data_IF_284848010332
#
_entry.id   IF_284848010332
#
_cell.length_a   1.000
_cell.length_b   1.000
_cell.length_c   1.000
_cell.angle_alpha   90.00
_cell.angle_beta   90.00
_cell.angle_gamma   90.00
#
_symmetry.space_group_name_H-M   'P 1'
#
loop_
_entity.id
_entity.type
_entity.pdbx_description
1 polymer ?
#
# COMPACT_ATOMS: atom_id res chain seq x y z
N UNK A 1 82.31 138.54 99.08
CA UNK A 1 80.58 138.08 98.22
C UNK A 1 81.37 137.06 96.83
N UNK A 2 81.86 137.79 95.94
CA UNK A 2 81.87 137.28 94.44
C UNK A 2 82.71 136.10 94.33
N UNK A 3 84.34 135.65 95.31
CA UNK A 3 84.42 134.16 95.29
C UNK A 3 83.37 132.83 96.09
N UNK A 4 82.59 133.54 97.01
CA UNK A 4 81.62 132.38 97.31
C UNK A 4 80.49 131.75 96.46
N UNK A 5 80.21 132.51 95.73
CA UNK A 5 79.42 132.86 94.21
C UNK A 5 79.56 131.85 93.08
N UNK A 6 80.92 132.23 92.92
CA UNK A 6 82.19 131.83 91.66
C UNK A 6 82.23 129.72 92.25
N UNK A 7 82.35 129.56 93.55
CA UNK A 7 82.79 127.85 94.17
C UNK A 7 81.07 127.40 93.98
N UNK A 8 79.85 128.33 93.91
CA UNK A 8 78.69 127.09 94.20
C UNK A 8 78.34 126.87 92.69
N UNK A 9 78.30 127.79 91.93
CA UNK A 9 78.68 128.18 90.27
C UNK A 9 79.35 126.85 89.94
N UNK A 10 80.99 127.24 90.83
CA UNK A 10 81.68 125.80 90.05
C UNK A 10 80.88 124.61 90.65
N UNK A 11 80.47 124.11 91.72
CA UNK A 11 79.82 122.82 92.12
C UNK A 11 78.50 122.66 91.85
N UNK A 12 77.70 123.71 91.21
CA UNK A 12 76.92 123.11 90.75
C UNK A 12 77.03 122.61 88.86
N UNK A 13 78.03 123.49 88.52
CA UNK A 13 78.43 123.31 87.02
C UNK A 13 78.94 121.92 87.24
N UNK A 14 79.83 121.37 88.28
CA UNK A 14 80.20 120.23 88.30
C UNK A 14 79.37 118.71 88.71
N UNK A 15 78.23 119.12 89.56
CA UNK A 15 77.05 118.64 89.77
C UNK A 15 76.25 118.02 88.06
N UNK A 16 76.13 119.07 87.67
CA UNK A 16 74.97 119.29 86.29
C UNK A 16 76.34 118.54 85.28
N UNK A 17 77.77 118.88 85.14
CA UNK A 17 78.37 117.80 84.00
C UNK A 17 78.06 116.20 84.71
N UNK A 18 78.27 116.27 86.17
CA UNK A 18 78.28 114.70 86.14
C UNK A 18 76.91 114.17 85.90
N UNK A 19 75.65 114.57 86.16
CA UNK A 19 74.23 114.44 85.90
C UNK A 19 74.35 114.18 84.13
N UNK A 20 74.76 114.99 83.49
CA UNK A 20 75.14 114.76 81.83
C UNK A 20 75.90 113.90 81.46
N UNK A 21 76.97 113.09 81.98
CA UNK A 21 77.78 112.58 82.21
C UNK A 21 76.86 111.20 82.40
N UNK A 22 76.57 110.51 83.43
CA UNK A 22 74.91 109.81 83.96
C UNK A 22 74.20 109.94 82.81
N UNK A 23 73.21 110.76 82.58
CA UNK A 23 72.04 110.72 81.27
C UNK A 23 72.84 110.47 80.13
N UNK A 24 73.98 110.74 79.76
CA UNK A 24 74.65 110.42 78.81
C UNK A 24 75.18 108.58 78.18
N UNK A 25 75.42 108.06 79.67
CA UNK A 25 75.51 106.74 79.81
C UNK A 25 74.34 106.08 79.53
N UNK A 26 73.17 106.19 80.60
CA UNK A 26 71.98 106.06 80.47
C UNK A 26 71.45 106.15 79.16
N UNK A 27 71.38 106.86 78.42
CA UNK A 27 70.68 106.98 76.83
C UNK A 27 71.50 105.92 76.05
N UNK A 28 72.97 106.14 76.26
CA UNK A 28 74.00 105.19 75.30
C UNK A 28 73.54 103.42 76.10
N UNK A 29 73.22 103.23 76.99
CA UNK A 29 73.17 101.82 77.14
C UNK A 29 71.42 101.48 76.64
N UNK A 30 70.90 102.27 76.86
CA UNK A 30 69.14 102.55 75.72
C UNK A 30 69.59 102.47 74.91
N UNK A 31 70.21 103.04 74.05
CA UNK A 31 70.71 103.01 72.44
C UNK A 31 71.01 101.37 72.26
N UNK A 32 71.96 101.34 73.39
CA UNK A 32 72.61 99.43 72.71
C UNK A 32 71.98 98.73 73.28
N UNK A 33 70.64 98.94 74.55
CA UNK A 33 69.55 97.86 74.26
C UNK A 33 68.42 98.12 73.27
N UNK A 34 68.07 99.52 72.60
CA UNK A 34 67.19 99.45 71.32
C UNK A 34 67.91 98.94 70.42
N UNK A 35 69.09 98.83 69.87
CA UNK A 35 69.80 98.68 68.96
C UNK A 35 69.70 96.73 69.05
N UNK A 36 69.76 96.21 69.83
CA UNK A 36 70.54 94.84 70.01
C UNK A 36 68.85 94.03 70.44
N UNK A 37 67.72 94.78 70.74
CA UNK A 37 66.57 94.23 70.68
C UNK A 37 65.79 94.43 68.65
N UNK A 38 66.30 95.42 68.29
CA UNK A 38 66.49 95.50 66.84
C UNK A 38 66.96 94.37 65.87
N UNK A 39 68.41 94.03 66.97
CA UNK A 39 68.90 93.12 65.68
C UNK A 39 68.35 91.25 65.90
N UNK A 40 67.66 91.70 67.19
CA UNK A 40 67.38 90.46 68.32
C UNK A 40 65.49 90.07 67.29
N UNK A 41 65.14 91.09 67.08
CA UNK A 41 63.69 91.00 66.15
C UNK A 41 64.19 90.69 64.70
N UNK A 42 65.20 91.63 64.10
CA UNK A 42 65.40 91.35 62.47
C UNK A 42 65.90 89.40 62.44
N UNK A 43 66.80 89.16 63.50
CA UNK A 43 67.12 88.01 63.60
C UNK A 43 65.86 87.14 63.52
N UNK A 44 64.54 87.07 64.37
CA UNK A 44 63.58 86.60 64.64
C UNK A 44 62.64 86.75 63.39
N UNK A 45 62.66 87.44 62.94
CA UNK A 45 61.98 87.72 61.63
C UNK A 45 62.66 87.17 60.42
N UNK A 46 64.10 86.98 60.38
CA UNK A 46 64.69 86.01 59.14
C UNK A 46 64.17 84.46 59.70
N UNK A 47 64.41 84.04 61.35
CA UNK A 47 63.79 82.53 61.42
C UNK A 47 62.74 81.99 61.00
N UNK A 48 61.57 83.09 61.25
CA UNK A 48 60.50 82.66 60.70
C UNK A 48 60.11 83.41 59.21
N UNK A 49 60.41 83.60 58.81
CA UNK A 49 60.56 84.01 57.33
C UNK A 49 61.01 82.37 56.54
N UNK A 50 62.19 81.65 57.32
CA UNK A 50 63.05 80.80 56.60
C UNK A 50 62.25 79.69 57.43
N UNK A 51 61.61 79.44 58.04
CA UNK A 51 60.55 78.37 58.97
C UNK A 51 59.29 78.53 57.72
N UNK A 52 58.46 79.33 57.81
CA UNK A 52 57.42 79.63 56.78
C UNK A 52 57.82 78.99 55.57
N UNK A 53 59.36 79.91 54.84
CA UNK A 53 59.39 78.92 53.55
C UNK A 53 59.66 77.74 53.49
N UNK A 54 60.19 76.87 54.58
CA UNK A 54 60.85 75.21 55.01
C UNK A 54 59.30 74.44 55.01
N UNK A 55 58.47 75.06 56.01
CA UNK A 55 56.66 75.04 55.64
C UNK A 55 55.95 74.49 54.81
N UNK A 56 56.37 76.11 53.77
CA UNK A 56 55.52 75.49 52.02
C UNK A 56 56.21 74.48 51.50
N UNK A 57 57.52 74.79 51.09
CA UNK A 57 58.21 73.51 50.47
C UNK A 57 57.55 72.05 50.81
N UNK A 58 57.79 71.89 52.02
CA UNK A 58 56.76 70.47 52.78
C UNK A 58 56.18 70.71 52.36
N UNK A 59 54.71 71.09 52.18
CA UNK A 59 53.36 71.14 52.08
C UNK A 59 53.24 71.21 50.49
N UNK A 60 54.00 72.31 49.55
CA UNK A 60 54.00 72.02 48.15
C UNK A 60 54.70 70.90 47.93
N UNK A 61 55.64 70.01 48.05
CA UNK A 61 56.37 68.42 48.10
C UNK A 61 55.02 67.37 48.83
N UNK A 62 54.60 67.70 49.43
CA UNK A 62 53.17 66.95 50.01
C UNK A 62 52.12 66.57 49.36
N UNK A 63 51.51 67.97 48.98
CA UNK A 63 50.55 67.90 47.99
C UNK A 63 50.87 67.43 46.45
N UNK A 64 52.15 67.83 45.97
CA UNK A 64 52.41 67.20 44.81
C UNK A 64 52.65 65.83 44.58
N UNK A 65 53.09 65.11 46.02
CA UNK A 65 53.09 63.90 46.04
C UNK A 65 51.97 62.87 46.19
N UNK A 66 51.02 63.35 46.91
CA UNK A 66 49.27 63.10 46.60
C UNK A 66 48.76 63.01 45.17
N UNK A 67 49.47 64.28 44.45
CA UNK A 67 48.63 64.61 43.33
C UNK A 67 49.32 63.84 42.29
N UNK A 68 50.67 63.27 42.31
CA UNK A 68 51.53 62.51 41.65
C UNK A 68 50.84 61.17 42.16
N UNK A 69 50.17 60.52 42.97
CA UNK A 69 50.11 59.33 43.46
C UNK A 69 48.58 59.12 43.01
N UNK A 70 47.58 59.96 43.36
CA UNK A 70 45.98 60.13 42.79
C UNK A 70 46.38 59.95 41.15
N UNK A 71 46.49 60.59 40.20
CA UNK A 71 47.28 60.57 39.03
C UNK A 71 47.42 59.25 38.35
N UNK A 72 48.42 58.76 39.36
CA UNK A 72 48.83 57.42 39.24
C UNK A 72 48.04 56.29 39.13
N UNK A 73 47.12 56.30 40.00
CA UNK A 73 46.26 55.40 40.44
C UNK A 73 45.12 55.34 39.55
N UNK A 74 44.80 56.97 38.89
CA UNK A 74 44.00 56.87 38.06
C UNK A 74 43.86 56.32 36.58
N UNK A 75 45.31 56.52 36.54
CA UNK A 75 46.18 55.91 35.12
C UNK A 75 46.35 54.46 35.09
N UNK A 76 46.64 53.87 36.37
CA UNK A 76 46.72 52.61 36.36
C UNK A 76 44.99 52.03 36.41
N UNK A 77 43.96 52.62 37.02
CA UNK A 77 42.51 52.20 37.03
C UNK A 77 41.98 52.25 35.42
N UNK A 78 42.40 53.14 34.41
CA UNK A 78 42.20 53.32 33.46
C UNK A 78 42.58 52.14 32.53
N UNK A 79 44.06 52.06 32.74
CA UNK A 79 44.96 50.62 32.07
C UNK A 79 43.63 49.36 32.63
N UNK A 80 44.06 49.21 33.50
CA UNK A 80 42.88 48.22 34.15
C UNK A 80 41.84 47.48 33.12
N UNK A 81 40.69 49.02 33.42
CA UNK A 81 39.50 48.95 32.63
C UNK A 81 39.33 48.72 31.39
N UNK A 82 40.75 49.55 30.62
CA UNK A 82 40.98 49.30 29.10
C UNK A 82 41.59 47.79 28.78
N UNK A 83 42.15 47.05 29.52
CA UNK A 83 42.38 45.64 29.74
C UNK A 83 41.27 44.51 29.49
N UNK A 84 40.66 45.11 30.79
CA UNK A 84 39.31 44.54 30.62
C UNK A 84 38.38 44.99 29.42
N UNK A 85 37.54 45.86 29.04
CA UNK A 85 37.31 45.87 27.82
C UNK A 85 38.09 44.67 26.58
N UNK A 86 39.19 45.44 26.41
CA UNK A 86 39.80 44.18 25.22
C UNK A 86 39.82 42.45 25.64
N UNK A 87 39.96 42.13 26.96
CA UNK A 87 39.88 40.80 27.22
C UNK A 87 38.20 40.56 27.01
N UNK A 88 37.50 41.08 27.59
CA UNK A 88 35.89 41.08 27.01
C UNK A 88 35.40 40.71 25.83
N UNK A 89 36.39 41.92 24.52
CA UNK A 89 35.79 42.16 22.87
C UNK A 89 36.65 40.77 22.43
N UNK A 90 38.26 40.18 23.16
CA UNK A 90 38.49 38.98 22.50
C UNK A 90 37.94 37.74 22.85
N UNK A 91 37.13 37.68 24.03
CA UNK A 91 36.34 36.70 24.53
C UNK A 91 34.91 36.94 23.56
N UNK A 92 34.44 37.50 23.63
CA UNK A 92 33.56 37.42 22.66
C UNK A 92 33.52 37.39 21.15
N UNK A 93 34.76 37.86 21.04
CA UNK A 93 35.52 37.50 19.28
C UNK A 93 35.44 35.86 18.89
N UNK A 94 35.80 35.26 20.20
CA UNK A 94 36.49 33.85 20.00
C UNK A 94 34.97 33.18 20.43
N UNK A 95 34.18 33.74 21.32
CA UNK A 95 33.16 33.05 21.20
C UNK A 95 31.91 32.62 20.09
N UNK A 96 31.86 34.12 19.29
CA UNK A 96 31.37 34.24 17.83
C UNK A 96 32.12 33.38 16.80
N UNK A 97 33.74 33.20 16.98
CA UNK A 97 34.54 32.16 15.98
C UNK A 97 33.86 30.97 16.11
N UNK A 98 33.74 30.50 17.60
CA UNK A 98 33.73 29.20 18.53
C UNK A 98 32.00 28.47 17.53
N UNK A 99 31.10 29.17 17.91
CA UNK A 99 29.87 29.06 17.74
C UNK A 99 29.50 28.63 16.05
N UNK A 100 30.17 30.04 15.02
CA UNK A 100 30.11 30.00 13.41
C UNK A 100 30.69 28.70 13.43
N UNK A 101 31.74 28.05 13.52
CA UNK A 101 32.76 26.63 13.62
C UNK A 101 31.65 25.53 13.98
N UNK A 102 31.05 25.92 15.06
CA UNK A 102 29.80 24.56 15.23
C UNK A 102 28.71 24.58 14.73
N UNK A 103 28.33 25.96 14.05
CA UNK A 103 27.28 26.05 13.63
C UNK A 103 27.29 25.78 11.87
N UNK A 104 28.45 25.47 11.41
CA UNK A 104 28.56 25.01 9.96
C UNK A 104 29.80 23.72 9.92
N UNK A 105 29.96 22.84 11.40
CA UNK A 105 30.21 21.71 11.69
C UNK A 105 28.81 20.73 11.36
N UNK A 106 27.85 21.08 12.16
CA UNK A 106 27.07 20.76 12.41
C UNK A 106 26.07 20.60 11.04
N UNK A 107 26.35 21.57 10.27
CA UNK A 107 25.95 21.54 9.20
C UNK A 107 26.17 20.50 7.98
N UNK A 108 27.34 20.85 7.89
CA UNK A 108 27.98 19.52 7.19
C UNK A 108 27.65 18.04 7.55
N UNK A 109 27.96 18.20 8.88
CA UNK A 109 27.11 16.73 9.20
C UNK A 109 25.58 16.20 9.06
N UNK A 110 24.68 17.29 9.11
CA UNK A 110 23.50 17.17 8.31
C UNK A 110 23.71 17.15 7.01
N UNK A 111 24.35 17.40 6.37
CA UNK A 111 24.54 17.58 4.65
C UNK A 111 25.00 15.94 4.13
N UNK A 112 25.75 15.61 5.11
CA UNK A 112 26.60 14.58 5.04
C UNK A 112 25.58 13.10 5.17
N UNK A 113 25.10 13.21 6.52
CA UNK A 113 23.62 12.30 6.64
C UNK A 113 22.82 12.06 5.81
N UNK A 114 22.38 13.41 5.31
CA UNK A 114 20.95 13.25 4.30
C UNK A 114 21.23 13.18 2.65
N UNK A 115 23.13 13.17 2.51
CA UNK A 115 23.66 12.33 1.09
C UNK A 115 23.45 11.27 1.74
N UNK A 116 24.10 10.43 2.86
CA UNK A 116 24.46 8.90 2.86
C UNK A 116 23.13 8.46 2.68
N UNK A 117 22.00 8.99 3.76
CA UNK A 117 20.50 8.38 3.51
C UNK A 117 19.84 8.34 2.20
N UNK A 118 20.36 9.32 1.38
CA UNK A 118 20.08 9.61 -0.13
C UNK A 118 21.02 8.22 -1.02
N UNK A 119 21.73 8.12 -0.79
CA UNK A 119 22.76 7.10 -1.37
C UNK A 119 21.91 5.53 -1.11
N UNK A 120 21.67 5.60 0.07
CA UNK A 120 20.78 4.04 0.56
C UNK A 120 19.92 3.92 -0.15
N UNK A 121 18.45 4.96 -0.28
CA UNK A 121 17.68 4.75 -0.74
C UNK A 121 17.79 4.69 -1.98
N UNK A 122 19.00 5.53 -2.76
CA UNK A 122 19.07 4.83 -4.06
C UNK A 122 19.47 3.55 -4.53
N UNK A 123 20.32 3.17 -3.42
CA UNK A 123 20.79 1.65 -3.22
C UNK A 123 19.35 0.70 -3.25
N UNK A 124 18.26 0.99 -2.43
CA UNK A 124 16.87 0.50 -2.46
C UNK A 124 16.69 0.32 -3.88
N UNK A 125 15.92 1.63 -3.96
CA UNK A 125 15.31 1.50 -5.36
C UNK A 125 16.13 0.96 -6.79
N UNK A 126 17.57 0.91 -6.76
CA UNK A 126 17.93 0.20 -8.05
C UNK A 126 18.11 -0.66 -7.57
N UNK A 127 17.85 -1.41 -6.37
CA UNK A 127 17.60 -3.28 -5.89
C UNK A 127 16.42 -3.67 -6.53
N UNK A 128 15.07 -2.85 -6.49
CA UNK A 128 13.82 -2.70 -6.56
C UNK A 128 13.58 -2.82 -7.61
N UNK A 129 14.05 -1.96 -8.61
CA UNK A 129 14.26 -2.22 -9.89
C UNK A 129 14.60 -3.25 -10.69
N UNK A 130 15.50 -3.66 -10.08
CA UNK A 130 16.39 -5.04 -10.60
C UNK A 130 15.05 -6.16 -10.32
N UNK A 131 14.73 -6.01 -9.26
CA UNK A 131 13.47 -7.26 -8.64
C UNK A 131 12.03 -7.80 -9.18
N UNK A 132 11.96 -6.07 -9.61
CA UNK A 132 11.08 -5.73 -10.28
C UNK A 132 10.88 -6.46 -11.94
N UNK A 133 12.53 -6.31 -12.58
CA UNK A 133 13.05 -6.45 -14.12
C UNK A 133 12.47 -7.99 -14.22
N UNK A 134 13.47 -8.94 -12.99
CA UNK A 134 13.25 -9.98 -13.05
C UNK A 134 12.22 -10.98 -13.06
N UNK A 135 11.11 -9.95 -11.88
CA UNK A 135 9.92 -10.71 -11.72
C UNK A 135 9.07 -10.40 -13.21
N UNK A 136 9.11 -9.42 -14.27
CA UNK A 136 8.72 -9.38 -14.84
C UNK A 136 9.14 -10.32 -16.27
N UNK A 137 10.49 -10.24 -16.11
CA UNK A 137 11.22 -11.49 -16.86
C UNK A 137 10.59 -13.32 -16.59
N UNK A 138 10.42 -13.34 -15.66
CA UNK A 138 9.55 -14.53 -15.19
C UNK A 138 8.22 -14.64 -15.44
N UNK A 139 7.73 -13.48 -15.25
CA UNK A 139 5.82 -13.17 -16.02
C UNK A 139 5.31 -13.40 -17.17
N UNK A 140 6.88 -12.87 -17.82
CA UNK A 140 6.69 -12.80 -19.78
C UNK A 140 7.25 -14.96 -19.82
N UNK A 141 7.81 -14.99 -19.16
CA UNK A 141 8.57 -16.28 -19.61
C UNK A 141 6.86 -17.61 -19.76
N UNK A 142 6.35 -17.07 -18.00
CA UNK A 142 5.22 -18.21 -17.83
C UNK A 142 4.33 -17.86 -18.78
N UNK A 143 4.02 -16.41 -19.34
CA UNK A 143 2.42 -16.36 -20.10
C UNK A 143 3.05 -17.19 -21.38
N UNK A 144 4.35 -17.23 -21.79
CA UNK A 144 4.61 -17.77 -23.37
C UNK A 144 4.92 -18.96 -23.41
N UNK A 145 4.88 -19.61 -22.15
CA UNK A 145 4.52 -21.37 -21.66
C UNK A 145 3.50 -21.65 -22.06
N UNK A 146 2.80 -21.03 -20.96
CA UNK A 146 0.83 -20.44 -21.27
C UNK A 146 0.35 -20.74 -23.03
N UNK A 147 0.77 -20.02 -23.49
CA UNK A 147 0.71 -19.36 -24.91
C UNK A 147 0.86 -20.73 -25.46
N UNK A 148 1.79 -21.08 -25.61
CA UNK A 148 2.74 -22.42 -26.53
C UNK A 148 1.56 -23.07 -25.79
N UNK A 149 1.17 -23.58 -24.65
CA UNK A 149 0.23 -25.04 -24.13
C UNK A 149 -0.56 -24.66 -25.08
N UNK A 150 -1.59 -23.28 -24.72
CA UNK A 150 -3.16 -22.78 -25.71
C UNK A 150 -2.49 -23.11 -26.97
N UNK A 151 -1.71 -22.85 -28.11
CA UNK A 151 -1.77 -23.05 -29.05
C UNK A 151 -1.20 -25.09 -29.56
N UNK A 152 -0.80 -25.49 -28.58
CA UNK A 152 -0.85 -26.99 -28.93
C UNK A 152 -2.36 -27.73 -28.66
N UNK A 153 -2.92 -27.21 -27.68
CA UNK A 153 -4.16 -27.76 -27.21
C UNK A 153 -5.52 -27.36 -28.40
N UNK A 154 -5.50 -26.42 -28.79
CA UNK A 154 -5.77 -26.01 -30.16
C UNK A 154 -5.24 -26.79 -31.42
N UNK A 155 -4.17 -26.94 -31.78
CA UNK A 155 -3.58 -27.53 -32.80
C UNK A 155 -4.67 -29.22 -32.60
N UNK A 156 -4.30 -29.71 -31.39
CA UNK A 156 -4.95 -31.03 -30.68
C UNK A 156 -6.04 -31.08 -31.17
N UNK A 157 -6.84 -30.14 -31.11
CA UNK A 157 -8.57 -30.12 -30.74
C UNK A 157 -8.63 -30.47 -32.94
N UNK A 158 -8.24 -29.08 -32.93
CA UNK A 158 -8.26 -29.57 -34.53
C UNK A 158 -8.18 -30.58 -35.50
N UNK A 159 -6.95 -31.34 -35.03
CA UNK A 159 -6.34 -32.51 -35.39
C UNK A 159 -7.53 -33.80 -34.86
N UNK A 160 -7.96 -33.68 -33.99
CA UNK A 160 -9.14 -34.62 -33.77
C UNK A 160 -10.30 -34.58 -34.26
N UNK A 161 -11.04 -33.24 -34.49
CA UNK A 161 -11.75 -32.41 -35.43
C UNK A 161 -11.88 -33.40 -36.16
N UNK A 162 -10.71 -33.27 -37.11
CA UNK A 162 -10.30 -33.67 -38.12
C UNK A 162 -10.79 -35.27 -38.63
N UNK A 163 -9.98 -35.79 -37.43
CA UNK A 163 -10.13 -37.16 -37.43
C UNK A 163 -11.66 -37.65 -37.44
N UNK A 164 -12.43 -37.31 -36.76
CA UNK A 164 -13.60 -37.06 -36.40
C UNK A 164 -14.83 -36.88 -37.58
N UNK A 165 -14.75 -36.03 -38.55
CA UNK A 165 -14.87 -35.48 -39.93
C UNK A 165 -14.28 -36.40 -40.69
N UNK A 166 -13.25 -37.21 -40.80
CA UNK A 166 -13.15 -38.24 -41.67
C UNK A 166 -13.58 -39.83 -41.24
N UNK A 167 -13.74 -39.90 -40.27
CA UNK A 167 -14.52 -40.96 -39.65
C UNK A 167 -16.01 -41.14 -40.13
N UNK A 168 -16.65 -39.74 -40.00
CA UNK A 168 -17.96 -39.52 -40.09
C UNK A 168 -18.57 -39.62 -41.35
N UNK A 169 -17.35 -39.21 -42.53
CA UNK A 169 -17.61 -39.07 -43.87
C UNK A 169 -16.86 -40.78 -44.15
N UNK A 170 -16.22 -41.73 -43.69
CA UNK A 170 -16.32 -42.94 -43.97
C UNK A 170 -17.45 -43.84 -43.37
N UNK A 171 -18.24 -43.41 -42.39
CA UNK A 171 -19.42 -44.03 -42.37
C UNK A 171 -20.84 -43.54 -43.07
N UNK A 172 -20.46 -42.43 -42.82
CA UNK A 172 -21.73 -42.19 -44.66
C UNK A 172 -21.68 -42.68 -45.74
N UNK A 173 -20.09 -42.86 -46.57
CA UNK A 173 -19.74 -44.09 -47.75
C UNK A 173 -20.14 -45.38 -46.83
N UNK A 174 -19.82 -45.93 -45.96
CA UNK A 174 -20.29 -47.19 -45.85
C UNK A 174 -22.01 -47.24 -45.78
N UNK A 175 -22.72 -46.29 -45.13
CA UNK A 175 -24.16 -46.36 -45.07
C UNK A 175 -24.69 -46.06 -46.45
N UNK A 176 -23.85 -45.27 -47.48
CA UNK A 176 -24.51 -45.06 -48.87
C UNK A 176 -24.03 -46.44 -49.61
N UNK A 177 -23.18 -46.85 -49.35
CA UNK A 177 -22.78 -48.33 -50.14
C UNK A 177 -23.67 -49.25 -49.57
N UNK A 178 -24.08 -49.48 -48.30
CA UNK A 178 -24.96 -50.60 -47.80
C UNK A 178 -26.90 -50.40 -48.27
N UNK A 179 -27.15 -49.06 -48.30
CA UNK A 179 -28.38 -48.29 -49.09
C UNK A 179 -28.39 -48.26 -50.38
N UNK A 180 -27.39 -49.02 -51.63
CA UNK A 180 -27.39 -48.94 -52.50
C UNK A 180 -27.34 -50.74 -52.84
N UNK A 181 -26.63 -51.25 -51.85
CA UNK A 181 -26.88 -53.26 -51.66
C UNK A 181 -28.29 -53.19 -51.95
N UNK A 182 -28.75 -52.58 -50.39
CA UNK A 182 -30.57 -52.82 -50.41
C UNK A 182 -31.12 -52.71 -51.83
N UNK A 183 -31.01 -51.79 -52.91
CA UNK A 183 -31.64 -51.29 -53.09
C UNK A 183 -31.95 -52.21 -55.15
N UNK A 184 -30.04 -52.57 -54.78
CA UNK A 184 -29.54 -53.81 -55.75
C UNK A 184 -31.20 -55.34 -55.57
N UNK A 185 -30.17 -55.49 -54.05
CA UNK A 185 -31.30 -56.43 -53.33
C UNK A 185 -32.44 -56.78 -53.92
N UNK A 186 -33.50 -55.57 -53.45
CA UNK A 186 -35.03 -55.05 -53.85
C UNK A 186 -35.46 -55.55 -55.36
N UNK A 187 -34.58 -54.92 -56.54
CA UNK A 187 -34.65 -54.54 -57.64
C UNK A 187 -34.20 -56.38 -57.77
N UNK A 188 -33.53 -57.54 -57.17
CA UNK A 188 -33.09 -58.46 -57.77
C UNK A 188 -34.50 -59.16 -56.95
N UNK A 189 -35.21 -58.94 -55.88
CA UNK A 189 -36.67 -59.87 -55.53
C UNK A 189 -37.64 -59.41 -56.39
N UNK A 190 -38.06 -58.33 -56.86
CA UNK A 190 -38.70 -57.55 -57.90
C UNK A 190 -38.61 -58.44 -59.30
N UNK A 191 -37.36 -58.59 -59.67
CA UNK A 191 -37.18 -59.46 -60.57
C UNK A 191 -38.04 -60.74 -59.91
N UNK A 192 -37.45 -61.55 -59.33
CA UNK A 192 -38.05 -62.53 -58.78
C UNK A 192 -39.02 -62.96 -58.70
N UNK A 193 -39.84 -62.22 -58.42
CA UNK A 193 -41.31 -62.13 -58.03
C UNK A 193 -42.00 -62.27 -59.40
N UNK A 194 -41.36 -61.05 -60.75
CA UNK A 194 -41.89 -60.87 -61.56
C UNK A 194 -41.89 -62.33 -62.43
N UNK A 195 -40.37 -63.13 -62.48
CA UNK A 195 -40.50 -64.06 -62.87
C UNK A 195 -41.32 -65.41 -62.51
N UNK A 196 -41.40 -65.51 -61.28
CA UNK A 196 -42.18 -66.00 -60.40
C UNK A 196 -43.73 -65.99 -60.60
N UNK A 197 -44.38 -65.03 -60.74
CA UNK A 197 -45.55 -64.86 -61.61
C UNK A 197 -45.86 -65.01 -63.23
N UNK A 198 -44.88 -64.87 -64.16
CA UNK A 198 -44.94 -65.78 -65.28
C UNK A 198 -44.92 -66.71 -64.98
N UNK A 199 -44.20 -67.69 -64.68
CA UNK A 199 -44.07 -69.26 -64.29
C UNK A 199 -45.23 -70.00 -63.76
N UNK A 200 -45.92 -68.73 -62.82
CA UNK A 200 -47.75 -69.76 -62.07
C UNK A 200 -48.18 -68.90 -63.85
N UNK A 201 -48.57 -68.38 -64.57
CA UNK A 201 -49.43 -67.29 -65.47
C UNK A 201 -49.24 -69.08 -66.36
N UNK A 202 -48.31 -69.13 -67.20
CA UNK A 202 -47.58 -70.64 -67.72
C UNK A 202 -48.36 -72.34 -67.07
N UNK A 203 -47.84 -72.00 -65.87
CA UNK A 203 -48.70 -73.10 -64.66
C UNK A 203 -50.47 -73.24 -64.90
N UNK A 204 -50.60 -72.08 -65.25
CA UNK A 204 -52.30 -72.15 -65.01
C UNK A 204 -52.79 -72.35 -66.32
N UNK A 205 -51.85 -71.97 -67.12
CA UNK A 205 -52.15 -71.86 -69.09
C UNK A 205 -52.27 -73.84 -68.93
N UNK A 206 -50.93 -74.31 -68.13
CA UNK A 206 -51.01 -75.85 -69.01
C UNK A 206 -52.02 -76.42 -67.90
N UNK A 207 -52.69 -76.11 -66.60
CA UNK A 207 -53.77 -76.70 -65.79
C UNK A 207 -54.66 -76.60 -66.48
N UNK A 208 -55.05 -75.08 -67.04
CA UNK A 208 -56.41 -75.01 -68.40
C UNK A 208 -56.15 -76.47 -69.41
N UNK A 209 -54.50 -76.32 -70.05
CA UNK A 209 -54.64 -77.48 -71.05
C UNK A 209 -54.99 -78.79 -70.73
N UNK A 210 -54.40 -79.51 -69.55
CA UNK A 210 -55.12 -80.69 -69.00
C UNK A 210 -56.64 -81.00 -68.90
N UNK A 211 -56.68 -79.28 -68.31
CA UNK A 211 -58.42 -79.90 -68.09
C UNK A 211 -58.96 -79.86 -69.45
N UNK A 212 -58.99 -79.32 -70.62
CA UNK A 212 -59.29 -79.47 -71.78
C UNK A 212 -59.12 -81.01 -72.64
N UNK A 213 -57.84 -81.69 -72.23
CA UNK A 213 -57.35 -82.88 -72.42
C UNK A 213 -58.11 -83.66 -71.86
N UNK A 214 -58.44 -83.88 -70.50
CA UNK A 214 -59.27 -84.73 -69.59
C UNK A 214 -60.82 -84.48 -69.59
N UNK A 215 -61.18 -83.44 -69.96
CA UNK A 215 -62.46 -83.16 -71.01
C UNK A 215 -63.12 -84.13 -72.31
N UNK A 216 -61.93 -83.58 -73.33
CA UNK A 216 -61.59 -84.22 -74.38
C UNK A 216 -61.65 -86.24 -74.18
N UNK A 217 -60.84 -86.24 -73.67
CA UNK A 217 -60.70 -88.15 -73.16
C UNK A 217 -61.96 -88.42 -72.48
N UNK A 218 -62.43 -87.83 -71.47
CA UNK A 218 -63.64 -88.23 -71.15
C UNK A 218 -65.17 -88.24 -71.98
N UNK A 219 -64.77 -87.16 -73.16
CA UNK A 219 -65.69 -87.06 -74.40
C UNK A 219 -65.57 -88.50 -75.31
N UNK A 220 -64.50 -88.40 -75.21
CA UNK A 220 -64.14 -89.53 -76.33
C UNK A 220 -64.03 -91.30 -75.22
N UNK A 221 -64.29 -91.46 -73.96
CA UNK A 221 -64.43 -92.77 -73.27
C UNK A 221 -66.15 -93.01 -73.26
N UNK A 222 -67.30 -91.23 -73.27
CA UNK A 222 -68.31 -91.49 -73.83
C UNK A 222 -68.40 -92.22 -75.22
N UNK A 223 -67.66 -91.83 -76.00
CA UNK A 223 -68.14 -92.18 -77.47
C UNK A 223 -68.04 -94.10 -77.56
N UNK A 224 -66.94 -94.25 -76.99
CA UNK A 224 -66.25 -95.51 -77.26
C UNK A 224 -67.33 -96.51 -76.24
N UNK A 225 -68.49 -95.93 -75.68
CA UNK A 225 -69.36 -96.95 -74.51
C UNK A 225 -67.64 -97.45 -73.55
N UNK A 226 -66.99 -96.91 -72.72
CA UNK A 226 -66.13 -97.12 -71.85
C UNK A 226 -66.50 -96.16 -70.71
N UNK A 227 -67.92 -95.70 -70.84
CA UNK A 227 -68.69 -95.06 -69.57
C UNK A 227 -69.03 -96.19 -68.75
N UNK A 228 -68.02 -97.04 -67.96
CA UNK A 228 -68.51 -97.02 -66.59
C UNK A 228 -68.23 -96.16 -65.64
N UNK A 229 -68.79 -95.02 -65.97
CA UNK A 229 -68.52 -93.60 -65.42
C UNK A 229 -68.94 -93.63 -63.42
N UNK A 230 -67.23 -93.40 -63.23
CA UNK A 230 -67.14 -92.08 -61.97
C UNK A 230 -68.35 -91.83 -60.86
N UNK A 231 -67.72 -91.95 -59.56
CA UNK A 231 -68.19 -91.96 -58.60
C UNK A 231 -67.37 -91.79 -57.07
N UNK A 232 -65.88 -90.91 -56.75
CA UNK A 232 -66.21 -90.10 -56.42
C UNK A 232 -66.13 -90.40 -54.95
N UNK A 233 -64.80 -89.48 -54.35
CA UNK A 233 -64.40 -89.06 -53.03
C UNK A 233 -63.31 -88.76 -53.20
N UNK A 234 -62.65 -87.59 -53.77
CA UNK A 234 -61.77 -86.73 -53.03
C UNK A 234 -60.82 -86.49 -51.65
N UNK A 235 -59.57 -86.73 -52.40
CA UNK A 235 -58.25 -86.08 -51.05
C UNK A 235 -58.18 -85.11 -51.88
N UNK A 236 -58.16 -84.03 -51.52
CA UNK A 236 -56.94 -82.82 -51.00
C UNK A 236 -58.16 -82.26 -49.77
N UNK A 237 -56.76 -81.61 -49.09
CA UNK A 237 -55.85 -80.70 -48.74
C UNK A 237 -56.47 -79.51 -48.35
N UNK A 238 -56.93 -78.65 -47.74
CA UNK A 238 -57.48 -77.43 -47.09
C UNK A 238 -56.94 -76.94 -45.93
N UNK A 239 -56.53 -76.06 -45.56
CA UNK A 239 -56.09 -74.53 -46.16
C UNK A 239 -55.27 -73.74 -44.89
N UNK A 240 -53.99 -73.64 -45.66
CA UNK A 240 -53.63 -72.09 -44.36
C UNK A 240 -53.65 -70.65 -45.52
N UNK A 241 -54.72 -70.29 -45.36
CA UNK A 241 -55.50 -69.21 -46.18
C UNK A 241 -54.76 -68.07 -45.13
N UNK A 242 -53.87 -67.16 -45.15
CA UNK A 242 -53.28 -66.30 -44.75
C UNK A 242 -54.47 -65.24 -45.06
N UNK A 243 -54.31 -64.10 -43.36
CA UNK A 243 -54.72 -63.28 -43.20
C UNK A 243 -53.23 -62.48 -41.96
N UNK A 244 -52.70 -61.53 -43.01
CA UNK A 244 -52.24 -60.59 -42.79
C UNK A 244 -53.03 -59.40 -42.29
N UNK A 245 -52.72 -58.96 -41.34
CA UNK A 245 -53.02 -57.69 -41.07
C UNK A 245 -52.06 -56.93 -40.65
N UNK A 246 -51.42 -55.82 -40.87
CA UNK A 246 -50.53 -54.63 -40.55
C UNK A 246 -50.96 -54.04 -39.35
N UNK A 247 -49.32 -53.88 -38.70
CA UNK A 247 -49.22 -52.76 -37.78
C UNK A 247 -48.45 -52.41 -37.22
N UNK A 248 -48.31 -51.18 -37.67
CA UNK A 248 -46.37 -50.67 -37.37
C UNK A 248 -45.71 -50.99 -35.94
N UNK A 249 -44.75 -49.89 -35.76
CA UNK A 249 -43.94 -49.44 -34.32
C UNK A 249 -43.69 -50.85 -33.43
N UNK A 250 -42.86 -50.51 -32.62
CA UNK A 250 -41.78 -50.43 -32.03
C UNK A 250 -41.00 -50.74 -31.81
N UNK A 251 -39.21 -50.75 -32.26
CA UNK A 251 -38.07 -51.08 -31.66
C UNK A 251 -38.23 -50.72 -30.34
N UNK A 252 -37.64 -51.81 -29.12
CA UNK A 252 -37.25 -51.26 -27.65
C UNK A 252 -36.20 -50.62 -27.55
N UNK A 253 -35.82 -49.94 -27.73
CA UNK A 253 -34.88 -48.57 -27.34
C UNK A 253 -33.57 -49.17 -26.44
N UNK A 254 -32.46 -50.04 -26.87
CA UNK A 254 -31.65 -50.55 -25.86
C UNK A 254 -30.67 -49.35 -25.71
N UNK A 255 -30.91 -49.05 -24.38
CA UNK A 255 -29.78 -47.67 -23.51
C UNK A 255 -28.73 -48.28 -23.81
N UNK A 256 -27.87 -47.20 -24.41
CA UNK A 256 -26.49 -46.70 -24.85
C UNK A 256 -26.18 -46.33 -23.42
N UNK A 257 -24.98 -46.65 -23.02
CA UNK A 257 -24.59 -46.03 -21.66
C UNK A 257 -23.80 -44.77 -22.37
N UNK A 258 -24.41 -43.83 -21.75
CA UNK A 258 -23.99 -42.17 -21.74
C UNK A 258 -22.88 -41.91 -21.28
N UNK A 259 -21.94 -41.95 -21.90
CA UNK A 259 -20.63 -41.08 -21.20
C UNK A 259 -20.87 -39.89 -21.03
N UNK A 260 -21.11 -40.21 -18.56
CA UNK A 260 -20.90 -38.89 -18.72
C UNK A 260 -19.18 -37.77 -18.75
N UNK A 261 -19.56 -36.72 -19.53
CA UNK A 261 -18.64 -35.95 -19.55
C UNK A 261 -18.39 -34.54 -18.59
N UNK A 262 -18.99 -35.65 -17.29
CA UNK A 262 -18.75 -34.23 -15.81
C UNK A 262 -17.51 -33.90 -15.39
N UNK A 263 -16.96 -32.59 -15.79
CA UNK A 263 -16.23 -31.49 -14.89
C UNK A 263 -16.20 -30.29 -15.79
N UNK A 264 -17.42 -29.60 -15.53
CA UNK A 264 -17.44 -28.03 -15.46
C UNK A 264 -17.73 -27.99 -14.15
N UNK A 265 -17.12 -26.47 -13.83
CA UNK A 265 -16.80 -26.86 -12.10
C UNK A 265 -18.79 -25.89 -11.94
N UNK A 266 -19.82 -26.30 -11.27
CA UNK A 266 -20.61 -26.08 -10.90
C UNK A 266 -20.82 -24.82 -9.89
N UNK A 267 -20.97 -23.89 -10.49
CA UNK A 267 -21.24 -22.46 -9.82
C UNK A 267 -22.66 -22.64 -9.30
N UNK A 268 -22.50 -22.93 -7.88
CA UNK A 268 -23.93 -22.61 -7.01
C UNK A 268 -24.40 -21.73 -6.38
N UNK A 269 -24.73 -20.37 -6.54
CA UNK A 269 -25.40 -19.17 -5.94
C UNK A 269 -26.47 -19.61 -5.56
N UNK A 270 -27.32 -19.50 -4.59
CA UNK A 270 -28.54 -19.77 -4.29
C UNK A 270 -28.87 -18.38 -3.75
N UNK A 271 -29.27 -17.07 -4.87
CA UNK A 271 -30.04 -16.07 -4.48
C UNK A 271 -31.21 -15.92 -3.29
N UNK A 272 -31.40 -15.67 -2.42
CA UNK A 272 -32.33 -14.97 -1.81
C UNK A 272 -31.93 -13.44 -1.71
N UNK A 273 -33.49 -12.88 -1.30
CA UNK A 273 -33.37 -11.33 -1.29
C UNK A 273 -32.67 -10.53 -2.17
N UNK A 274 -31.90 -10.47 -3.32
CA UNK A 274 -31.60 -9.90 -3.98
C UNK A 274 -30.24 -9.31 -3.92
N UNK A 275 -29.48 -9.76 -3.28
CA UNK A 275 -28.50 -9.66 -2.76
C UNK A 275 -27.74 -10.19 -3.36
N UNK A 276 -26.40 -10.45 -4.16
CA UNK A 276 -25.39 -11.03 -4.72
C UNK A 276 -24.01 -10.73 -3.99
N UNK A 277 -22.95 -12.16 -3.34
CA UNK A 277 -21.87 -12.27 -3.17
C UNK A 277 -20.96 -12.51 -4.10
N UNK A 278 -19.74 -11.72 -4.22
CA UNK A 278 -18.88 -11.91 -5.23
C UNK A 278 -17.64 -11.93 -4.18
N UNK A 279 -17.20 -13.31 -4.29
CA UNK A 279 -15.79 -13.28 -3.29
C UNK A 279 -14.60 -13.09 -4.53
N UNK A 280 -13.02 -12.33 -4.17
CA UNK A 280 -12.10 -13.00 -4.64
C UNK A 280 -11.50 -14.35 -4.73
N UNK A 281 -11.11 -14.82 -6.47
CA UNK A 281 -11.24 -16.61 -6.56
C UNK A 281 -9.60 -16.40 -6.68
N UNK A 282 -8.94 -15.79 -6.48
CA UNK A 282 -6.92 -15.75 -5.91
C UNK A 282 -6.92 -16.83 -5.33
N UNK A 283 -5.86 -16.92 -5.64
CA UNK A 283 -4.99 -17.92 -4.16
C UNK A 283 -4.52 -16.78 -2.93
N UNK A 284 -4.68 -16.09 -3.13
CA UNK A 284 -4.95 -14.62 -1.78
C UNK A 284 -6.31 -14.16 -1.95
N UNK A 285 -7.31 -14.41 -1.70
CA UNK A 285 -8.09 -13.44 -1.37
C UNK A 285 -8.25 -12.22 -1.21
N UNK A 286 -8.50 -10.64 -1.45
CA UNK A 286 -8.26 -9.33 -1.21
C UNK A 286 -9.31 -8.94 -0.68
N UNK A 287 -10.70 -9.80 -1.27
CA UNK A 287 -11.85 -8.85 -1.21
C UNK A 287 -13.11 -9.71 -1.03
N UNK A 288 -14.19 -9.39 -0.70
CA UNK A 288 -15.42 -9.62 -0.78
C UNK A 288 -16.40 -8.93 -0.83
N UNK A 289 -17.62 -8.95 -2.12
CA UNK A 289 -18.13 -7.54 -2.67
C UNK A 289 -19.42 -8.14 -2.47
N UNK A 290 -20.47 -7.25 -2.14
CA UNK A 290 -21.57 -7.28 -2.01
C UNK A 290 -22.29 -6.36 -2.85
N UNK A 291 -23.32 -7.10 -3.66
CA UNK A 291 -24.36 -6.44 -4.81
C UNK A 291 -25.52 -6.46 -4.71
N UNK A 292 -26.13 -5.43 -4.47
CA UNK A 292 -27.68 -5.17 -4.35
C UNK A 292 -28.47 -4.75 -5.92
N UNK A 293 -28.67 -6.27 -6.46
CA UNK A 293 -29.63 -6.19 -7.24
C UNK A 293 -31.26 -6.02 -7.28
N UNK A 294 -31.43 -5.74 -5.83
CA UNK A 294 -32.71 -5.65 -5.92
C UNK A 294 -32.99 -3.84 -5.85
N UNK A 295 -34.24 -3.28 -6.36
CA UNK A 295 -34.69 -2.08 -6.22
C UNK A 295 -34.72 -1.39 -5.32
N UNK A 296 -34.92 -1.62 -4.58
CA UNK A 296 -34.74 -1.24 -2.44
C UNK A 296 -33.70 -0.82 -2.12
N UNK A 297 -33.40 0.08 -1.01
CA UNK A 297 -32.22 0.26 -0.60
C UNK A 297 -32.25 -0.62 0.41
N UNK A 298 -31.36 -1.46 0.69
CA UNK A 298 -30.81 -2.68 2.18
C UNK A 298 -30.64 -1.64 3.61
N UNK A 299 -31.24 -2.07 4.26
CA UNK A 299 -30.21 -1.74 5.82
C UNK A 299 -29.76 -2.88 6.54
N UNK A 300 -28.32 -2.91 6.07
CA UNK A 300 -27.26 -3.38 6.36
C UNK A 300 -27.02 -3.45 8.36
N UNK A 301 -27.95 -3.30 9.54
CA UNK A 301 -28.29 -2.85 10.60
C UNK A 301 -28.24 -4.32 11.05
N UNK A 302 -26.97 -4.71 12.00
CA UNK A 302 -27.21 -5.82 12.38
C UNK A 302 -26.69 -6.91 11.62
N UNK A 303 -26.40 -7.18 10.64
CA UNK A 303 -26.46 -8.15 9.26
C UNK A 303 -25.08 -8.65 9.98
N UNK A 304 -24.27 -9.81 9.33
CA UNK A 304 -23.15 -10.56 9.66
C UNK A 304 -22.93 -11.17 8.47
N UNK A 305 -21.58 -11.14 7.80
CA UNK A 305 -20.84 -11.58 6.56
C UNK A 305 -19.94 -12.80 7.41
N UNK A 306 -20.19 -13.98 6.96
CA UNK A 306 -19.47 -15.24 7.77
C UNK A 306 -18.72 -15.91 6.68
N UNK A 307 -17.76 -15.98 6.73
CA UNK A 307 -16.55 -16.93 5.93
C UNK A 307 -15.84 -18.09 6.50
N UNK A 308 -16.27 -19.40 5.78
CA UNK A 308 -16.17 -20.54 6.71
C UNK A 308 -14.95 -21.44 5.58
N UNK A 309 -13.59 -21.40 5.88
CA UNK A 309 -12.86 -22.29 5.29
C UNK A 309 -12.34 -23.40 5.79
N UNK A 310 -12.70 -24.64 5.48
CA UNK A 310 -12.67 -25.65 6.59
C UNK A 310 -13.22 -25.55 7.72
N UNK A 311 -12.52 -26.21 8.53
CA UNK A 311 -12.06 -25.70 10.11
C UNK A 311 -12.47 -23.82 11.05
N UNK A 312 -11.73 -23.51 10.02
CA UNK A 312 -11.81 -21.48 10.51
C UNK A 312 -13.00 -20.95 9.77
N UNK A 313 -13.74 -20.00 10.43
CA UNK A 313 -14.73 -19.13 10.81
C UNK A 313 -14.60 -17.85 10.75
N UNK A 314 -14.92 -17.02 10.21
CA UNK A 314 -14.41 -15.76 10.36
C UNK A 314 -15.97 -15.12 9.88
N UNK A 315 -16.34 -13.68 10.90
CA UNK A 315 -17.38 -13.04 11.29
C UNK A 315 -17.06 -11.83 10.95
N UNK A 316 -17.76 -11.00 9.72
CA UNK A 316 -17.36 -9.49 9.63
C UNK A 316 -19.00 -8.86 10.45
N UNK A 317 -18.98 -8.00 11.16
CA UNK A 317 -20.36 -7.26 11.50
C UNK A 317 -20.21 -6.44 11.19
N UNK A 318 -21.40 -5.31 9.92
CA UNK A 318 -21.60 -4.21 9.39
C UNK A 318 -21.73 -3.11 10.53
N UNK A 319 -21.39 -1.78 10.46
CA UNK A 319 -21.32 -0.53 11.00
C UNK A 319 -22.98 -0.61 11.17
N UNK A 320 -23.16 -0.15 12.36
CA UNK A 320 -24.66 0.70 12.59
C UNK A 320 -25.11 1.92 11.64
N UNK A 321 -26.31 1.72 11.03
CA UNK A 321 -26.93 2.88 10.25
C UNK A 321 -26.42 2.25 8.71
N UNK A 322 -25.42 1.73 8.47
CA UNK A 322 -25.12 1.47 6.70
C UNK A 322 -26.35 0.99 5.57
N UNK A 323 -26.46 1.81 4.83
CA UNK A 323 -27.63 1.28 3.73
C UNK A 323 -27.28 1.23 2.48
N UNK A 324 -27.22 -0.11 2.34
CA UNK A 324 -26.82 -0.55 0.82
C UNK A 324 -27.86 -0.07 -0.47
N UNK A 325 -27.50 1.14 -1.21
CA UNK A 325 -28.27 1.68 -2.29
C UNK A 325 -28.71 0.54 -3.03
N UNK A 326 -29.96 0.34 -3.66
CA UNK A 326 -30.73 0.16 -4.85
C UNK A 326 -29.58 0.03 -5.75
N UNK A 327 -28.97 -1.25 -6.52
CA UNK A 327 -27.90 -1.36 -7.70
C UNK A 327 -26.39 -1.03 -7.28
N UNK A 328 -26.22 -0.37 -5.89
CA UNK A 328 -25.14 -0.40 -5.51
C UNK A 328 -24.14 -1.57 -4.91
N UNK A 329 -22.99 -1.33 -4.85
CA UNK A 329 -22.09 -2.24 -4.42
C UNK A 329 -20.88 -2.14 -2.76
N UNK A 330 -20.77 -2.99 -2.12
CA UNK A 330 -20.09 -2.65 -1.08
C UNK A 330 -19.03 -3.81 -1.29
N UNK A 331 -17.59 -3.21 -1.14
CA UNK A 331 -16.60 -4.16 -1.30
C UNK A 331 -16.02 -4.12 0.49
N UNK A 332 -15.99 -5.65 0.70
CA UNK A 332 -15.30 -5.86 2.13
C UNK A 332 -14.04 -6.51 1.45
N UNK A 333 -12.56 -5.41 2.16
CA UNK A 333 -11.63 -5.59 1.88
C UNK A 333 -10.74 -6.02 2.94
N UNK A 334 -9.49 -7.09 2.78
CA UNK A 334 -8.95 -7.52 3.49
C UNK A 334 -7.65 -6.95 4.68
N UNK A 335 -7.41 -6.91 5.76
CA UNK A 335 -6.51 -6.42 6.57
C UNK A 335 -5.32 -5.66 5.79
N UNK A 336 -4.81 -6.65 5.11
CA UNK A 336 -3.39 -6.69 4.51
C UNK A 336 -3.54 -5.74 3.34
N UNK A 337 -4.29 -5.06 2.58
CA UNK A 337 -4.53 -4.09 1.40
C UNK A 337 -4.53 -3.22 1.93
N UNK A 338 -3.12 -2.17 2.33
CA UNK A 338 -2.56 -1.40 2.61
C UNK A 338 -3.39 0.06 1.75
N UNK A 339 -3.03 -0.16 0.43
CA UNK A 339 -3.47 1.34 -0.53
C UNK A 339 -5.09 1.49 -0.54
N UNK A 340 -6.32 1.14 0.30
CA UNK A 340 -7.41 1.26 0.22
C UNK A 340 -7.75 2.27 1.36
N UNK A 341 -8.03 3.37 0.66
CA UNK A 341 -9.45 4.45 1.20
C UNK A 341 -10.47 3.86 2.03
N UNK A 342 -11.28 3.40 3.62
CA UNK A 342 -11.72 3.33 3.75
C UNK A 342 -13.07 4.32 3.95
N UNK A 343 -14.07 4.28 3.25
CA UNK A 343 -15.44 5.18 2.56
C UNK A 343 -16.13 4.26 3.04
N UNK A 344 -16.89 3.97 4.35
CA UNK A 344 -18.41 3.82 4.20
C UNK A 344 -19.60 4.35 3.40
N UNK A 345 -20.52 4.11 2.46
CA UNK A 345 -20.74 2.31 2.31
C UNK A 345 -20.01 1.51 1.23
N UNK A 346 -19.10 2.26 0.86
CA UNK A 346 -18.70 1.26 -0.67
C UNK A 346 -17.86 0.73 -0.57
N UNK A 347 -16.27 1.27 0.70
CA UNK A 347 -15.13 0.46 0.81
C UNK A 347 -15.17 0.34 2.40
N UNK A 348 -15.19 -0.67 2.68
CA UNK A 348 -15.03 -1.30 4.17
C UNK A 348 -13.71 -2.03 4.54
N UNK A 349 -13.25 -2.23 5.24
CA UNK A 349 -11.68 -3.10 5.83
C UNK A 349 -11.75 -3.93 6.95
N UNK A 350 -11.39 -5.50 7.04
CA UNK A 350 -11.35 -5.66 8.10
C UNK A 350 -10.28 -5.39 9.14
N UNK A 351 -10.55 -5.19 9.94
CA UNK A 351 -9.39 -4.54 11.61
C UNK A 351 -8.63 -5.58 11.67
N UNK A 352 -8.61 -6.53 11.65
CA UNK A 352 -7.20 -7.44 12.50
C UNK A 352 -7.10 -9.13 11.73
N UNK A 353 -8.13 -8.84 10.43
CA UNK A 353 -8.14 -10.61 9.76
C UNK A 353 -7.32 -10.29 8.83
N UNK A 354 -7.21 -11.04 7.88
CA UNK A 354 -6.75 -11.53 6.65
C UNK A 354 -7.71 -12.43 6.01
N UNK A 355 -8.41 -11.96 4.79
CA UNK A 355 -8.98 -12.88 4.10
C UNK A 355 -8.50 -14.12 3.74
N UNK A 356 -8.80 -15.24 4.39
CA UNK A 356 -7.59 -16.71 3.86
C UNK A 356 -7.87 -17.73 2.92
N UNK A 357 -7.23 -18.42 2.03
CA UNK A 357 -7.47 -19.64 1.82
C UNK A 357 -6.77 -20.67 2.72
N UNK A 358 -7.71 -21.58 3.34
CA UNK A 358 -6.46 -23.02 3.17
C UNK A 358 -6.88 -23.66 2.58
N UNK A 359 -5.73 -24.87 2.33
CA UNK A 359 -5.43 -25.46 1.25
C UNK A 359 -6.98 -26.37 0.91
N UNK A 360 -7.95 -26.35 1.96
CA UNK A 360 -9.14 -27.15 1.57
C UNK A 360 -9.55 -26.82 0.52
N UNK A 361 -10.50 -27.55 0.31
CA UNK A 361 -11.36 -27.82 -1.22
C UNK A 361 -12.41 -27.00 -1.42
N UNK A 362 -13.05 -26.04 0.05
CA UNK A 362 -14.70 -25.69 -0.77
C UNK A 362 -14.04 -24.07 0.33
N UNK A 363 -14.53 -22.87 0.14
CA UNK A 363 -15.11 -21.81 0.87
C UNK A 363 -16.59 -21.42 0.77
N UNK A 364 -17.44 -20.75 1.65
CA UNK A 364 -18.34 -21.07 1.87
C UNK A 364 -18.53 -19.02 2.55
N UNK A 365 -19.49 -18.67 2.19
CA UNK A 365 -19.66 -17.08 2.50
C UNK A 365 -21.21 -16.65 2.55
N UNK A 366 -20.91 -16.72 3.35
CA UNK A 366 -23.02 -16.77 3.67
C UNK A 366 -23.02 -15.09 4.16
N UNK A 367 -23.83 -14.40 4.18
CA UNK A 367 -24.55 -12.96 4.39
C UNK A 367 -25.77 -13.63 5.46
N UNK A 368 -25.92 -13.06 6.61
CA UNK A 368 -26.96 -13.20 7.51
C UNK A 368 -27.61 -11.93 7.84
N UNK A 369 -28.60 -11.61 8.12
CA UNK A 369 -29.53 -10.23 8.43
C UNK A 369 -29.58 -10.62 10.02
N UNK A 370 -29.53 -9.40 10.30
CA UNK A 370 -30.23 -9.03 12.00
C UNK A 370 -30.77 -10.64 12.83
N UNK A 371 -31.77 -11.46 12.28
CA UNK A 371 -32.45 -12.33 13.17
C UNK A 371 -31.67 -13.40 12.59
N UNK A 372 -30.84 -13.95 12.07
CA UNK A 372 -30.30 -15.19 11.56
C UNK A 372 -29.90 -15.57 10.44
N UNK A 373 -31.27 -15.22 9.51
CA UNK A 373 -31.56 -15.52 8.47
C UNK A 373 -30.67 -15.21 7.46
N UNK A 374 -30.16 -16.76 6.56
CA UNK A 374 -29.18 -16.60 5.38
C UNK A 374 -29.95 -16.47 3.73
N UNK A 375 -29.22 -14.54 4.09
CA UNK A 375 -29.73 -13.84 2.90
C UNK A 375 -29.07 -14.42 1.39
N UNK A 376 -27.93 -14.40 1.60
CA UNK A 376 -27.32 -14.46 0.26
C UNK A 376 -25.95 -15.77 0.68
N UNK A 377 -25.71 -16.71 0.18
CA UNK A 377 -24.66 -17.69 -0.25
C UNK A 377 -24.06 -17.98 -1.15
N UNK A 378 -22.99 -18.40 -1.29
CA UNK A 378 -21.77 -18.75 -2.66
C UNK A 378 -20.87 -19.23 -1.29
N UNK A 379 -20.84 -20.82 -1.98
CA UNK A 379 -19.68 -21.53 -2.18
C UNK A 379 -19.41 -21.45 -3.45
N UNK A 380 -17.70 -21.83 -3.21
CA UNK A 380 -16.76 -21.80 -4.14
C UNK A 380 -15.66 -23.10 -3.89
N UNK A 381 -16.01 -23.96 -4.80
CA UNK A 381 -15.37 -25.12 -4.78
C UNK A 381 -14.05 -24.87 -5.74
N UNK A 382 -12.55 -25.09 -4.46
CA UNK A 382 -11.11 -24.53 -5.14
C UNK A 382 -10.87 -26.10 -6.01
N UNK A 383 -10.77 -25.86 -6.85
CA UNK A 383 -10.30 -27.63 -7.63
C UNK A 383 -9.02 -27.83 -7.79
#
# INVERSE_FOLDING_TARGET
>A
ALRGANNDLEKQVNTLKRQLEAETLLRIDLENKNKTLREELQFNEQVHETAIEEIRKQKHYQVKTYDDGLRQQYDDRLLNELQELRMQTEQEMQAMRDEIASQYEKKIEDLQTTIRRNADQFGTYRSDVVSYRERIEDVTKTRDALNDKVLSLEQRCRDLEDRLHRSQQRQDELLVERDNDIERLKQQIEQMQIDYQNLLDIKIGLDREISTYRKLLESEEERLNISGNLSRMEGSSMTATTTGTFESSSYPSRKRPRYELDDQPSMNTQLLDGINIIDDESSQPKFVKLINHSKQDVLLNGWILKRKVGSQSYEFKFPKGMVLKAGATTTIWSSDVNDISVDPPTNLKLRTTKWFTSGSESKKTILEDSEGRVIAEKTVTIK
#
